data_IF_906466584228
#
_entry.id   IF_906466584228
#
_cell.length_a   1.000
_cell.length_b   1.000
_cell.length_c   1.000
_cell.angle_alpha   90.00
_cell.angle_beta   90.00
_cell.angle_gamma   90.00
#
_symmetry.space_group_name_H-M   'P 1'
#
loop_
_entity.id
_entity.type
_entity.pdbx_description
1 polymer ?
#
# COMPACT_ATOMS: atom_id res chain seq x y z
N UNK A 1 85.43 -2.16 69.48
CA UNK A 1 84.95 -1.31 69.55
C UNK A 1 84.71 -1.04 67.75
N UNK A 2 83.04 -1.02 67.59
CA UNK A 2 82.47 -1.28 66.24
C UNK A 2 81.81 -0.32 66.32
N UNK A 3 82.02 0.53 65.25
CA UNK A 3 80.91 1.75 64.97
C UNK A 3 79.95 0.96 63.53
N UNK A 4 78.62 1.68 64.15
CA UNK A 4 77.74 1.37 63.42
C UNK A 4 77.41 2.80 62.69
N UNK A 5 77.87 3.03 61.25
CA UNK A 5 77.19 3.74 60.53
C UNK A 5 75.58 3.20 59.89
N UNK A 6 74.53 4.11 60.18
CA UNK A 6 73.42 3.68 59.82
C UNK A 6 73.63 4.33 57.83
N UNK A 7 73.35 3.94 56.85
CA UNK A 7 72.76 3.88 55.23
C UNK A 7 71.98 4.77 55.95
N UNK A 8 71.29 6.08 55.38
CA UNK A 8 70.42 6.72 55.14
C UNK A 8 69.91 7.15 53.77
N UNK A 9 70.24 6.16 52.89
CA UNK A 9 69.68 6.43 51.32
C UNK A 9 69.31 4.98 51.00
N UNK A 10 67.90 4.89 51.45
CA UNK A 10 67.07 4.46 50.92
C UNK A 10 65.38 4.40 51.28
N UNK A 11 65.48 5.67 51.12
CA UNK A 11 63.69 5.60 51.14
C UNK A 11 63.14 6.45 49.46
N UNK A 12 63.19 5.96 48.90
CA UNK A 12 62.42 6.22 47.79
C UNK A 12 60.69 6.35 48.03
N UNK A 13 60.11 6.96 47.43
CA UNK A 13 59.00 7.28 47.49
C UNK A 13 58.11 6.73 46.73
N UNK A 14 57.77 5.57 47.25
CA UNK A 14 56.28 4.85 45.83
C UNK A 14 55.96 5.73 45.20
N UNK A 15 56.00 6.41 43.98
CA UNK A 15 55.06 6.97 43.44
C UNK A 15 53.67 6.04 43.09
N UNK A 16 52.44 6.70 44.02
CA UNK A 16 51.45 5.86 43.47
C UNK A 16 51.03 6.17 41.88
N UNK A 17 50.59 5.69 41.16
CA UNK A 17 50.23 5.45 40.18
C UNK A 17 48.81 5.67 40.07
N UNK A 18 48.61 7.51 39.82
CA UNK A 18 47.38 7.91 40.26
C UNK A 18 46.18 7.04 38.49
N UNK A 19 45.56 6.47 38.38
CA UNK A 19 44.65 5.54 37.38
C UNK A 19 44.52 6.83 36.79
N UNK A 20 44.11 7.03 35.53
CA UNK A 20 43.57 8.39 35.14
C UNK A 20 41.91 8.35 35.48
N UNK A 21 41.63 9.30 35.48
CA UNK A 21 39.84 9.50 36.00
C UNK A 21 39.15 9.39 35.25
N UNK A 22 38.34 8.67 34.89
CA UNK A 22 37.56 8.10 33.97
C UNK A 22 36.31 8.93 33.96
N UNK A 23 36.65 10.63 34.16
CA UNK A 23 35.73 11.38 34.14
C UNK A 23 35.66 11.97 32.32
N UNK A 24 36.50 11.95 32.40
CA UNK A 24 36.30 12.91 30.54
C UNK A 24 35.30 11.84 29.92
N UNK A 25 35.70 10.10 29.95
CA UNK A 25 35.03 9.57 29.17
C UNK A 25 33.65 9.64 29.79
N UNK A 26 33.00 9.43 30.63
CA UNK A 26 31.54 9.95 31.34
C UNK A 26 31.14 11.27 30.70
N UNK A 27 32.24 12.53 30.73
CA UNK A 27 31.06 13.83 30.29
C UNK A 27 31.20 13.54 28.97
N UNK A 28 32.18 12.64 28.40
CA UNK A 28 31.94 12.73 26.66
C UNK A 28 30.85 11.88 25.88
N UNK A 29 30.25 10.70 27.28
CA UNK A 29 29.39 10.19 27.30
C UNK A 29 28.25 10.42 27.38
N UNK A 30 27.96 11.12 28.04
CA UNK A 30 26.93 12.35 28.80
C UNK A 30 26.52 13.20 27.32
N UNK A 31 27.47 13.99 26.85
CA UNK A 31 27.24 14.80 25.92
C UNK A 31 26.92 13.81 24.75
N UNK A 32 27.44 13.12 24.31
CA UNK A 32 26.84 12.28 23.26
C UNK A 32 25.72 11.46 23.01
N UNK A 33 25.08 11.12 24.65
CA UNK A 33 23.40 11.07 24.84
C UNK A 33 22.72 11.95 24.78
N UNK A 34 22.88 13.57 24.87
CA UNK A 34 22.24 14.75 24.93
C UNK A 34 22.26 14.69 23.31
N UNK A 35 23.36 14.96 22.63
CA UNK A 35 23.39 14.88 21.09
C UNK A 35 22.59 13.98 20.44
N UNK A 36 22.85 12.54 21.37
CA UNK A 36 21.67 11.88 19.92
C UNK A 36 19.89 12.41 20.74
N UNK A 37 19.76 12.72 21.97
CA UNK A 37 18.79 12.95 22.34
C UNK A 37 18.09 14.43 21.78
N UNK A 38 18.97 14.89 21.35
CA UNK A 38 18.41 16.18 20.67
C UNK A 38 18.39 15.84 19.60
N UNK A 39 18.89 15.20 18.47
CA UNK A 39 19.05 14.57 17.43
C UNK A 39 17.82 14.13 17.51
N UNK A 40 17.34 13.42 17.97
CA UNK A 40 16.30 12.50 17.98
C UNK A 40 14.82 13.05 18.06
N UNK A 41 14.84 14.53 18.91
CA UNK A 41 14.26 15.14 19.02
C UNK A 41 13.91 15.96 17.74
N UNK A 42 14.96 16.31 17.07
CA UNK A 42 14.50 16.99 15.71
C UNK A 42 14.20 16.35 14.71
N UNK A 43 14.71 15.23 14.87
CA UNK A 43 14.37 14.18 13.35
C UNK A 43 12.57 13.57 14.28
N UNK A 44 11.96 13.49 14.91
CA UNK A 44 10.72 13.25 15.45
C UNK A 44 10.09 15.01 14.84
N UNK A 45 10.47 15.94 15.20
CA UNK A 45 9.63 17.19 14.60
C UNK A 45 9.52 17.43 12.94
N UNK A 46 11.51 16.84 12.79
CA UNK A 46 10.99 16.89 11.48
C UNK A 46 10.40 15.40 10.00
N UNK A 47 10.02 14.19 11.12
CA UNK A 47 9.01 13.52 10.32
C UNK A 47 7.63 14.36 10.41
N UNK A 48 7.34 14.79 11.60
CA UNK A 48 6.15 15.16 11.94
C UNK A 48 5.61 16.14 10.24
N UNK A 49 6.77 17.01 10.47
CA UNK A 49 6.20 18.00 9.29
C UNK A 49 6.76 17.65 7.84
N UNK A 50 7.20 16.82 7.53
CA UNK A 50 7.21 15.94 6.71
C UNK A 50 8.86 16.53 5.85
N UNK A 51 9.32 17.34 6.78
CA UNK A 51 11.06 17.82 5.98
C UNK A 51 12.36 17.56 7.19
N UNK A 52 13.26 16.39 6.60
CA UNK A 52 14.65 16.06 7.02
C UNK A 52 14.89 14.85 6.79
N UNK A 53 13.68 13.81 7.21
CA UNK A 53 13.93 12.17 7.33
C UNK A 53 13.67 11.81 5.77
N UNK A 54 12.67 12.62 5.48
CA UNK A 54 12.23 12.11 3.68
C UNK A 54 13.25 13.09 2.59
N UNK A 55 13.83 13.85 2.97
CA UNK A 55 14.78 14.09 2.06
C UNK A 55 16.33 14.03 2.28
N UNK A 56 16.74 13.39 3.41
CA UNK A 56 17.63 12.23 3.44
C UNK A 56 17.38 11.31 2.69
N UNK A 57 16.07 10.52 2.95
CA UNK A 57 15.67 9.32 2.35
C UNK A 57 16.08 8.87 0.76
N UNK A 58 15.30 10.55 0.12
CA UNK A 58 15.64 10.80 -1.26
C UNK A 58 16.62 10.94 -1.68
N UNK A 59 18.05 11.76 -0.63
CA UNK A 59 19.13 11.57 -0.80
C UNK A 59 20.13 10.24 -1.11
N UNK A 60 19.65 9.51 -0.42
CA UNK A 60 20.45 8.00 -0.14
C UNK A 60 19.56 7.41 -1.45
N UNK A 61 18.26 7.65 -1.98
CA UNK A 61 17.43 6.78 -3.08
C UNK A 61 17.84 7.37 -4.44
N UNK A 62 18.10 9.01 -4.59
CA UNK A 62 18.32 9.28 -5.81
C UNK A 62 19.78 10.35 -5.70
N UNK A 63 20.29 9.99 -4.64
CA UNK A 63 21.87 10.69 -4.94
C UNK A 63 21.80 12.09 -4.84
N UNK A 64 22.67 13.07 -5.19
CA UNK A 64 22.53 14.39 -5.22
C UNK A 64 22.05 14.87 -7.16
N UNK A 65 20.95 14.24 -7.41
CA UNK A 65 20.03 13.96 -8.08
C UNK A 65 19.98 16.18 -8.64
N UNK A 66 20.60 16.14 -9.61
CA UNK A 66 20.11 17.70 -10.33
C UNK A 66 19.08 17.48 -11.01
N UNK A 67 17.85 16.53 -10.71
CA UNK A 67 16.75 16.18 -11.36
C UNK A 67 15.88 17.32 -11.53
N UNK A 68 16.26 17.70 -12.82
CA UNK A 68 15.16 18.48 -13.21
C UNK A 68 13.65 18.01 -13.18
N UNK A 69 12.32 18.58 -12.22
CA UNK A 69 10.86 18.23 -11.84
C UNK A 69 10.73 17.81 -13.59
N UNK A 70 10.53 16.52 -13.61
CA UNK A 70 9.83 15.92 -14.57
C UNK A 70 10.73 15.63 -15.76
N UNK A 71 11.85 15.40 -15.30
CA UNK A 71 12.77 14.50 -16.40
C UNK A 71 12.68 13.15 -16.94
N UNK A 72 12.15 12.93 -17.93
CA UNK A 72 11.79 11.14 -17.97
C UNK A 72 13.00 10.37 -17.67
N UNK A 73 12.15 9.36 -16.49
CA UNK A 73 13.17 8.29 -16.01
C UNK A 73 12.53 6.77 -16.83
N UNK A 74 11.58 6.79 -17.28
CA UNK A 74 11.15 5.63 -17.92
C UNK A 74 10.49 6.05 -19.55
N UNK A 75 10.85 5.11 -20.05
CA UNK A 75 10.28 5.13 -21.01
C UNK A 75 9.60 3.56 -21.59
N UNK A 76 8.32 3.93 -22.65
CA UNK A 76 7.48 2.43 -22.32
C UNK A 76 6.15 2.60 -23.19
N UNK A 77 5.80 1.34 -24.11
CA UNK A 77 5.03 1.47 -25.14
C UNK A 77 3.19 2.03 -25.06
N UNK A 78 3.15 2.68 -25.91
CA UNK A 78 1.71 3.52 -25.58
C UNK A 78 0.78 2.55 -25.42
N UNK A 79 -0.23 2.35 -24.58
CA UNK A 79 -1.60 1.94 -24.67
C UNK A 79 -2.04 2.39 -23.38
N UNK A 80 -3.31 2.28 -24.16
CA UNK A 80 -4.35 3.40 -23.14
C UNK A 80 -4.47 1.85 -21.33
N UNK A 81 -3.99 1.15 -21.94
CA UNK A 81 -4.39 0.51 -20.68
C UNK A 81 -3.35 -0.13 -19.93
N UNK A 82 -2.41 0.71 -20.12
CA UNK A 82 -0.91 0.58 -19.18
C UNK A 82 -1.40 0.47 -17.39
N UNK A 83 -0.74 -0.07 -16.64
CA UNK A 83 -1.48 -0.19 -15.25
C UNK A 83 -0.08 -0.09 -14.44
N UNK A 84 0.62 0.95 -13.92
CA UNK A 84 1.93 0.96 -13.23
C UNK A 84 1.79 0.61 -11.76
N UNK A 85 2.93 0.29 -11.03
CA UNK A 85 3.15 0.15 -10.00
C UNK A 85 4.53 0.13 -9.72
N UNK A 86 5.27 0.13 -7.61
CA UNK A 86 6.31 0.42 -7.96
C UNK A 86 6.92 -0.56 -7.06
N UNK A 87 7.87 -1.24 -7.60
CA UNK A 87 8.55 -2.31 -6.18
C UNK A 87 9.79 -2.25 -5.68
N UNK A 88 9.97 -1.43 -4.79
CA UNK A 88 10.78 -0.38 -3.79
C UNK A 88 11.18 0.81 -5.26
N UNK A 89 12.42 0.52 -5.71
CA UNK A 89 12.74 1.48 -6.89
C UNK A 89 12.56 0.90 -8.07
N UNK A 90 12.10 -0.37 -8.48
CA UNK A 90 11.65 -0.86 -9.83
C UNK A 90 10.21 -0.41 -10.35
N UNK A 91 10.01 -0.17 -11.87
CA UNK A 91 8.39 0.63 -11.96
C UNK A 91 8.15 -1.03 -12.80
N UNK A 92 7.25 -1.68 -12.51
CA UNK A 92 6.23 -2.63 -13.01
C UNK A 92 5.51 -1.73 -13.95
N UNK A 93 4.86 -2.74 -15.13
CA UNK A 93 4.50 -2.00 -16.07
C UNK A 93 3.69 -3.21 -16.90
N UNK A 94 2.17 -3.13 -16.77
CA UNK A 94 1.32 -4.49 -17.16
C UNK A 94 0.64 -3.72 -18.42
N UNK A 95 0.13 -3.98 -19.14
CA UNK A 95 -0.14 -4.10 -20.34
C UNK A 95 -1.02 -4.87 -21.45
N UNK A 96 -2.04 -4.78 -22.27
CA UNK A 96 -2.65 -5.78 -23.22
C UNK A 96 -1.92 -7.04 -23.31
N UNK A 97 -0.20 -6.42 -23.65
CA UNK A 97 0.34 -7.51 -24.76
C UNK A 97 1.67 -8.05 -23.70
N UNK A 98 1.28 -7.38 -22.41
CA UNK A 98 2.50 -8.42 -21.42
C UNK A 98 2.26 -7.74 -20.09
N UNK A 99 3.53 -7.72 -19.72
CA UNK A 99 4.04 -7.42 -18.44
C UNK A 99 5.70 -7.35 -18.62
N UNK A 100 5.94 -5.49 -18.23
CA UNK A 100 7.27 -5.52 -17.72
C UNK A 100 8.07 -4.82 -16.35
N UNK A 101 9.32 -5.35 -16.05
CA UNK A 101 9.78 -4.60 -14.99
C UNK A 101 11.19 -3.32 -15.49
N UNK A 102 11.31 -2.22 -14.97
CA UNK A 102 12.16 -1.63 -15.58
C UNK A 102 13.09 -1.01 -13.87
N UNK A 103 14.09 -0.99 -13.89
CA UNK A 103 15.19 -0.11 -12.49
C UNK A 103 14.75 0.72 -12.32
N UNK A 104 15.81 1.53 -11.97
CA UNK A 104 15.65 2.70 -11.61
C UNK A 104 16.03 3.57 -12.72
N UNK A 105 16.77 2.76 -13.30
CA UNK A 105 17.86 3.75 -14.55
C UNK A 105 17.06 3.17 -15.95
N UNK A 106 15.55 2.94 -16.13
CA UNK A 106 14.83 2.74 -16.94
C UNK A 106 15.53 1.47 -17.81
N UNK A 107 16.35 0.26 -17.08
CA UNK A 107 16.73 -0.57 -17.93
C UNK A 107 15.64 -1.77 -17.71
N UNK A 108 15.57 -2.47 -18.58
CA UNK A 108 14.78 -3.56 -18.38
C UNK A 108 15.01 -4.91 -17.73
N UNK A 109 14.92 -5.34 -16.12
CA UNK A 109 14.76 -6.14 -15.65
C UNK A 109 14.07 -7.51 -15.76
N UNK A 110 13.31 -7.56 -15.92
CA UNK A 110 11.83 -8.50 -16.52
C UNK A 110 11.03 -8.32 -17.21
N UNK A 111 10.56 -8.83 -18.29
CA UNK A 111 9.18 -8.87 -19.72
C UNK A 111 8.52 -10.06 -19.54
N UNK A 112 7.82 -10.33 -20.00
CA UNK A 112 6.71 -11.45 -20.37
C UNK A 112 5.96 -10.83 -21.00
N UNK A 113 5.84 -11.27 -22.30
CA UNK A 113 5.26 -10.93 -23.51
C UNK A 113 3.63 -12.06 -23.74
N UNK A 114 2.58 -11.42 -23.61
CA UNK A 114 1.29 -12.24 -23.58
C UNK A 114 0.46 -11.67 -23.67
N UNK A 115 -0.71 -11.76 -23.81
CA UNK A 115 -2.14 -11.78 -24.32
C UNK A 115 -3.10 -11.52 -22.55
N UNK A 116 -3.18 -9.94 -22.38
CA UNK A 116 -3.83 -9.77 -20.72
C UNK A 116 -4.69 -9.41 -21.06
N UNK A 117 -5.86 -9.70 -20.99
CA UNK A 117 -7.45 -8.86 -21.41
C UNK A 117 -7.73 -8.30 -20.08
N UNK A 118 -7.81 -6.99 -20.27
CA UNK A 118 -7.95 -5.93 -19.28
C UNK A 118 -7.11 -5.99 -18.63
N UNK A 119 -6.20 -5.84 -18.49
CA UNK A 119 -4.77 -5.73 -17.57
C UNK A 119 -4.55 -5.11 -16.03
N UNK A 120 -4.56 -5.84 -14.79
CA UNK A 120 -4.84 -5.46 -13.78
C UNK A 120 -3.59 -5.22 -13.03
N UNK A 121 -3.38 -4.95 -12.03
CA UNK A 121 -1.85 -4.69 -11.56
C UNK A 121 -2.00 -4.36 -9.88
N UNK A 122 -1.80 -5.12 -9.17
CA UNK A 122 -1.63 -4.76 -7.79
C UNK A 122 -0.45 -4.97 -6.80
N UNK A 123 -0.57 -4.20 -6.14
CA UNK A 123 1.27 -4.40 -5.23
C UNK A 123 0.93 -4.72 -3.62
N UNK A 124 1.86 -5.14 -3.52
CA UNK A 124 1.60 -5.53 -1.49
C UNK A 124 2.87 -6.04 -1.05
N UNK A 125 3.88 -5.33 -0.49
CA UNK A 125 5.11 -5.36 -0.22
C UNK A 125 6.01 -5.21 -1.00
N UNK A 126 6.69 -6.11 -1.21
CA UNK A 126 8.00 -6.63 -1.75
C UNK A 126 7.40 -7.12 -3.72
N UNK A 127 6.01 -7.26 -3.39
CA UNK A 127 5.73 -7.87 -4.52
C UNK A 127 4.53 -7.49 -5.32
N UNK A 128 4.52 -7.73 -7.10
CA UNK A 128 3.26 -7.37 -7.48
C UNK A 128 2.53 -8.33 -8.50
N UNK A 129 0.74 -8.68 -8.26
CA UNK A 129 0.39 -9.30 -9.01
C UNK A 129 -0.03 -8.55 -10.52
N UNK A 130 0.41 -9.50 -11.57
CA UNK A 130 -0.20 -8.98 -13.17
C UNK A 130 -1.08 -9.66 -13.25
N UNK A 131 -2.46 -9.51 -13.88
CA UNK A 131 -3.27 -10.76 -14.70
C UNK A 131 -3.97 -9.76 -15.45
N UNK A 132 -4.78 -10.37 -16.01
CA UNK A 132 -5.59 -10.18 -17.12
C UNK A 132 -7.59 -10.79 -16.49
N UNK A 133 -7.98 -9.30 -16.47
CA UNK A 133 -9.60 -9.72 -15.87
C UNK A 133 -10.47 -10.48 -16.92
N UNK A 134 -10.74 -11.58 -16.46
CA UNK A 134 -11.57 -12.25 -17.54
C UNK A 134 -10.20 -13.32 -18.46
N UNK A 135 -9.22 -13.02 -18.03
CA UNK A 135 -7.97 -13.85 -18.44
C UNK A 135 -7.78 -15.18 -17.79
N UNK A 136 -6.44 -15.92 -17.84
CA UNK A 136 -5.97 -17.25 -17.74
C UNK A 136 -5.00 -17.24 -17.10
N UNK A 137 -4.52 -15.87 -16.91
CA UNK A 137 -2.81 -15.91 -16.75
C UNK A 137 -2.94 -14.87 -15.97
N UNK A 138 -2.07 -15.68 -14.56
CA UNK A 138 -1.73 -14.48 -13.64
C UNK A 138 0.09 -15.06 -13.01
N UNK A 139 0.39 -13.92 -13.32
CA UNK A 139 1.78 -13.96 -12.46
C UNK A 139 2.12 -12.81 -11.06
N UNK A 140 2.80 -13.54 -10.27
CA UNK A 140 3.58 -12.71 -8.84
C UNK A 140 4.69 -12.27 -9.33
N UNK A 141 5.25 -11.10 -9.30
CA UNK A 141 6.61 -10.99 -9.34
C UNK A 141 7.31 -10.16 -8.40
N UNK A 142 8.43 -10.30 -8.06
CA UNK A 142 9.11 -9.82 -7.17
C UNK A 142 10.34 -8.95 -7.96
N UNK A 143 11.38 -8.00 -6.86
CA UNK A 143 12.37 -6.78 -7.21
C UNK A 143 13.17 -7.83 -8.49
N UNK A 144 13.44 -9.17 -8.75
CA UNK A 144 14.37 -9.88 -9.22
C UNK A 144 13.50 -10.78 -10.58
N UNK A 145 12.43 -10.67 -10.67
CA UNK A 145 11.29 -11.46 -11.67
C UNK A 145 10.42 -11.89 -11.46
N UNK A 146 9.98 -13.40 -11.75
CA UNK A 146 8.68 -13.93 -11.88
C UNK A 146 8.98 -15.34 -10.16
N UNK A 147 7.79 -14.68 -9.80
CA UNK A 147 7.86 -15.75 -8.55
C UNK A 147 6.86 -16.68 -8.30
N UNK A 148 5.58 -16.61 -9.21
CA UNK A 148 4.82 -17.42 -9.39
C UNK A 148 3.79 -16.96 -10.87
N UNK A 149 3.45 -18.43 -11.48
CA UNK A 149 2.53 -18.46 -12.80
C UNK A 149 1.25 -18.73 -12.27
N UNK A 150 0.40 -18.77 -12.25
CA UNK A 150 -0.89 -19.25 -12.45
C UNK A 150 -1.78 -19.08 -13.58
N UNK A 151 -2.16 -20.49 -13.94
CA UNK A 151 -3.24 -20.52 -15.60
C UNK A 151 -4.28 -21.05 -14.77
N UNK A 152 -5.00 -20.43 -14.99
CA UNK A 152 -6.75 -21.25 -15.48
C UNK A 152 -7.69 -21.98 -16.20
N UNK A 153 -8.57 -22.39 -16.10
CA UNK A 153 -9.07 -23.03 -17.64
C UNK A 153 -9.93 -21.63 -18.09
N UNK A 154 -9.94 -21.84 -19.45
CA UNK A 154 -10.51 -21.23 -20.26
C UNK A 154 -11.86 -20.29 -19.58
N UNK A 155 -12.88 -21.74 -19.52
CA UNK A 155 -14.44 -21.13 -18.06
C UNK A 155 -14.25 -21.05 -17.61
N UNK A 156 -12.73 -21.00 -16.83
CA UNK A 156 -12.93 -20.82 -14.97
C UNK A 156 -11.96 -19.29 -15.12
N UNK A 157 -12.01 -18.48 -15.63
CA UNK A 157 -10.80 -17.07 -15.64
C UNK A 157 -11.02 -16.55 -14.16
N UNK A 158 -9.71 -15.80 -14.45
CA UNK A 158 -9.28 -14.93 -13.02
C UNK A 158 -10.23 -13.75 -13.25
N UNK A 159 -11.00 -12.90 -12.23
CA UNK A 159 -11.62 -12.27 -11.54
C UNK A 159 -11.23 -10.92 -11.47
N UNK A 160 -10.37 -10.92 -10.07
CA UNK A 160 -9.45 -10.59 -9.31
C UNK A 160 -8.24 -10.79 -8.67
N UNK A 161 -7.07 -10.09 -8.20
CA UNK A 161 -6.28 -10.69 -7.63
C UNK A 161 -6.10 -9.79 -6.17
N UNK A 162 -5.57 -9.81 -5.24
CA UNK A 162 -5.05 -9.06 -3.74
C UNK A 162 -3.74 -9.58 -3.48
N UNK A 163 -2.74 -8.79 -3.22
CA UNK A 163 -1.19 -8.65 -2.76
C UNK A 163 -1.95 -7.94 -1.24
N UNK A 164 -1.34 -8.83 0.13
CA UNK A 164 -1.02 -7.95 1.53
C UNK A 164 -0.05 -7.41 1.73
N UNK A 165 0.35 -6.53 2.77
CA UNK A 165 1.77 -6.21 2.79
C UNK A 165 3.10 -7.05 3.19
N UNK A 166 2.68 -8.38 3.64
CA UNK A 166 3.12 -9.53 4.01
C UNK A 166 3.58 -10.64 3.03
N UNK A 167 3.17 -10.07 1.52
CA UNK A 167 2.95 -10.86 0.14
C UNK A 167 2.28 -12.23 0.50
N UNK A 168 0.71 -12.05 1.00
CA UNK A 168 -0.40 -13.22 0.35
C UNK A 168 -0.62 -12.75 -0.11
N UNK A 169 -1.56 -14.23 -1.18
CA UNK A 169 -1.84 -13.67 -2.60
C UNK A 169 -3.61 -14.04 -1.90
N UNK A 170 -4.46 -13.43 -2.60
CA UNK A 170 -5.49 -13.96 -2.81
C UNK A 170 -6.24 -13.67 -4.34
N UNK A 171 -6.79 -15.14 -4.75
CA UNK A 171 -6.70 -14.97 -5.76
C UNK A 171 -8.40 -15.09 -6.25
N UNK A 172 -9.55 -14.47 -6.67
CA UNK A 172 -11.27 -14.46 -7.35
C UNK A 172 -10.77 -15.05 -8.83
N UNK A 173 -11.36 -16.18 -8.74
CA UNK A 173 -11.70 -16.65 -10.47
C UNK A 173 -13.59 -16.89 -10.29
N UNK A 174 -13.91 -16.88 -11.53
CA UNK A 174 -15.23 -17.71 -11.75
C UNK A 174 -14.91 -19.04 -11.58
N UNK A 175 -15.89 -19.75 -11.44
CA UNK A 175 -15.85 -21.09 -10.99
C UNK A 175 -17.53 -22.22 -11.64
N UNK A 176 -17.37 -23.06 -12.70
CA UNK A 176 -18.03 -23.53 -13.15
C UNK A 176 -19.36 -24.81 -12.28
N UNK A 177 -20.97 -24.09 -12.15
CA UNK A 177 -21.49 -24.48 -10.85
C UNK A 177 -21.86 -23.61 -9.93
N UNK A 178 -20.87 -22.82 -9.48
CA UNK A 178 -20.59 -22.18 -8.80
C UNK A 178 -20.41 -19.90 -9.27
N UNK A 179 -20.54 -19.88 -8.11
CA UNK A 179 -20.83 -18.33 -8.38
C UNK A 179 -19.52 -17.35 -8.32
N UNK A 180 -18.34 -18.12 -7.84
CA UNK A 180 -16.93 -17.88 -7.89
C UNK A 180 -16.16 -18.34 -6.83
N UNK A 181 -15.50 -18.75 -7.54
CA UNK A 181 -14.30 -19.36 -6.24
C UNK A 181 -13.12 -18.56 -5.58
N UNK A 182 -12.54 -18.46 -4.16
CA UNK A 182 -11.56 -18.09 -3.69
C UNK A 182 -10.08 -18.69 -3.56
N UNK A 183 -9.32 -18.62 -3.83
CA UNK A 183 -7.73 -19.20 -3.44
C UNK A 183 -7.03 -18.39 -2.97
N UNK A 184 -6.04 -18.88 -1.92
CA UNK A 184 -5.31 -17.93 -0.76
C UNK A 184 -4.31 -18.47 -0.81
N UNK A 185 -2.92 -17.78 -1.13
CA UNK A 185 -1.61 -18.68 -1.19
C UNK A 185 -0.53 -17.60 -0.09
N UNK A 186 0.02 -18.26 1.00
CA UNK A 186 0.51 -17.87 1.61
C UNK A 186 1.72 -17.18 1.13
N UNK A 187 3.30 -17.12 2.00
CA UNK A 187 4.24 -15.79 1.47
C UNK A 187 4.97 -16.73 0.49
N UNK A 188 4.90 -17.74 1.07
CA UNK A 188 6.02 -19.22 0.45
C UNK A 188 5.23 -19.05 -1.42
N UNK A 189 4.32 -18.41 -1.44
CA UNK A 189 2.80 -18.42 -2.80
C UNK A 189 2.68 -20.02 -2.41
N UNK A 190 2.31 -20.86 -1.65
CA UNK A 190 1.79 -22.44 -1.47
C UNK A 190 0.26 -22.04 -0.71
N UNK A 191 -0.44 -22.85 -1.84
CA UNK A 191 -1.77 -22.86 -1.36
C UNK A 191 -2.58 -23.15 -0.34
N UNK A 192 -3.09 -22.21 0.33
CA UNK A 192 -3.41 -22.66 1.96
C UNK A 192 -4.71 -22.67 2.49
N UNK A 193 -5.53 -22.14 1.38
CA UNK A 193 -6.77 -21.76 1.55
C UNK A 193 -7.72 -21.87 0.40
N UNK A 194 -8.93 -22.45 0.06
CA UNK A 194 -9.91 -22.42 -1.27
C UNK A 194 -11.30 -22.80 -0.67
N UNK A 195 -12.18 -21.76 -1.45
CA UNK A 195 -13.38 -22.28 -1.28
C UNK A 195 -14.67 -21.65 -2.66
N UNK A 196 -15.07 -22.05 -3.03
CA UNK A 196 -16.26 -22.08 -4.28
C UNK A 196 -17.41 -21.65 -3.95
N UNK A 197 -18.13 -20.19 -3.94
CA UNK A 197 -19.43 -19.78 -3.70
C UNK A 197 -20.56 -20.70 -4.14
N UNK A 198 -21.35 -20.98 -3.64
CA UNK A 198 -22.84 -21.39 -4.61
C UNK A 198 -23.92 -20.13 -4.13
N UNK A 199 -23.68 -19.34 -3.45
CA UNK A 199 -24.95 -18.35 -3.09
C UNK A 199 -25.01 -17.35 -3.96
N UNK A 200 -23.56 -16.42 -3.72
CA UNK A 200 -23.46 -15.39 -4.02
C UNK A 200 -22.06 -15.05 -4.41
N UNK A 201 -22.28 -14.10 -5.77
CA UNK A 201 -20.64 -13.90 -6.35
C UNK A 201 -20.14 -13.31 -6.12
N UNK A 202 -18.64 -13.32 -6.02
CA UNK A 202 -17.40 -13.16 -5.79
C UNK A 202 -16.81 -12.23 -6.07
N UNK A 203 -16.64 -11.01 -6.31
CA UNK A 203 -16.28 -9.78 -6.77
C UNK A 203 -14.61 -9.93 -6.67
N UNK A 204 -14.35 -10.11 -5.02
CA UNK A 204 -12.85 -9.70 -4.48
C UNK A 204 -12.09 -10.85 -3.22
N UNK A 205 -11.50 -10.66 -3.11
CA UNK A 205 -11.44 -11.07 -1.63
C UNK A 205 -9.73 -10.32 -1.33
N UNK A 206 -9.30 -10.22 0.14
CA UNK A 206 -8.65 -9.69 0.64
C UNK A 206 -7.88 -10.50 1.70
N UNK A 207 -6.62 -11.02 2.04
CA UNK A 207 -5.97 -11.63 2.68
C UNK A 207 -5.57 -9.99 3.97
N UNK A 208 -6.24 -10.53 5.56
CA UNK A 208 -5.67 -9.49 6.29
C UNK A 208 -4.89 -9.08 6.59
N UNK A 209 -3.91 -7.77 7.17
CA UNK A 209 -2.76 -8.28 7.88
C UNK A 209 -2.05 -8.76 8.68
N UNK A 210 -2.64 -9.51 9.50
CA UNK A 210 -2.84 -10.96 10.72
C UNK A 210 -2.60 -12.22 10.09
N UNK A 211 -2.75 -12.29 8.58
CA UNK A 211 -2.10 -13.63 7.30
C UNK A 211 -3.41 -14.50 8.22
N UNK A 212 -4.11 -14.35 9.00
CA UNK A 212 -4.88 -15.45 9.69
C UNK A 212 -6.65 -15.53 8.97
N UNK A 213 -7.02 -14.22 8.65
CA UNK A 213 -8.26 -13.56 8.26
C UNK A 213 -8.46 -12.87 7.04
N UNK A 214 -9.48 -13.65 5.96
CA UNK A 214 -9.78 -13.54 4.55
C UNK A 214 -11.08 -12.74 5.07
N UNK A 215 -11.50 -11.14 3.82
CA UNK A 215 -12.36 -10.49 3.72
C UNK A 215 -12.52 -10.53 2.21
N UNK A 216 -13.92 -11.37 2.05
CA UNK A 216 -14.46 -11.98 0.63
C UNK A 216 -15.54 -10.73 0.14
N UNK A 217 -15.49 -9.80 -0.83
CA UNK A 217 -16.52 -9.50 -0.95
C UNK A 217 -17.35 -10.02 -2.39
N UNK A 218 -18.82 -10.11 -1.80
CA UNK A 218 -20.00 -10.76 -2.50
C UNK A 218 -20.82 -9.90 -3.14
N UNK A 219 -21.70 -10.30 -4.27
CA UNK A 219 -22.48 -9.36 -4.45
C UNK A 219 -23.98 -10.28 -4.65
N UNK A 220 -24.97 -10.25 -4.14
CA UNK A 220 -26.07 -10.43 -4.20
C UNK A 220 -27.24 -9.46 -4.50
N UNK A 221 -28.75 -10.03 -4.77
CA UNK A 221 -29.41 -9.73 -4.87
C UNK A 221 -30.77 -9.66 -3.91
N UNK A 222 -31.15 -8.22 -2.89
CA UNK A 222 -32.31 -8.58 -2.08
C UNK A 222 -33.28 -7.85 -2.22
N UNK A 223 -34.82 -8.13 -2.54
CA UNK A 223 -36.07 -7.69 -3.29
C UNK A 223 -35.62 -6.56 -4.37
N UNK A 224 -34.67 -7.26 -5.08
CA UNK A 224 -34.64 -6.48 -6.40
C UNK A 224 -33.41 -5.81 -6.36
N UNK A 225 -32.86 -5.49 -5.91
CA UNK A 225 -31.75 -4.43 -5.31
C UNK A 225 -30.44 -5.36 -5.26
N UNK A 226 -29.54 -4.48 -5.80
CA UNK A 226 -27.97 -5.61 -5.43
C UNK A 226 -27.82 -4.94 -4.07
N UNK A 227 -26.90 -5.97 -3.59
CA UNK A 227 -26.52 -5.71 -1.89
C UNK A 227 -24.68 -5.92 -2.12
N UNK A 228 -23.82 -5.40 -2.02
CA UNK A 228 -22.53 -5.97 -1.33
C UNK A 228 -22.70 -6.61 0.06
N UNK A 229 -22.01 -7.62 0.32
CA UNK A 229 -21.48 -8.50 1.09
C UNK A 229 -20.66 -8.56 1.81
N UNK A 230 -19.75 -8.14 2.52
CA UNK A 230 -18.55 -8.55 3.37
C UNK A 230 -18.96 -9.88 4.24
N UNK A 231 -17.76 -11.00 3.52
CA UNK A 231 -17.88 -12.14 4.45
C UNK A 231 -15.99 -12.26 5.10
N UNK A 232 -15.99 -12.25 6.11
CA UNK A 232 -15.02 -12.63 7.25
C UNK A 232 -14.70 -13.84 7.31
N UNK A 233 -13.94 -14.83 6.56
CA UNK A 233 -13.19 -16.18 7.11
C UNK A 233 -11.87 -16.48 8.19
N UNK A 234 -11.59 -17.10 8.53
CA UNK A 234 -10.59 -17.56 9.06
C UNK A 234 -9.57 -18.63 8.32
N UNK A 235 -8.16 -18.35 7.93
CA UNK A 235 -7.45 -18.90 7.23
C UNK A 235 -6.67 -20.08 8.47
N UNK A 236 -7.08 -20.37 9.55
CA UNK A 236 -6.44 -21.45 9.93
C UNK A 236 -6.87 -22.63 9.87
N UNK A 237 -5.40 -23.48 9.92
CA UNK A 237 -5.75 -24.94 9.18
C UNK A 237 -6.82 -25.83 9.44
N UNK A 238 -7.36 -25.28 10.89
CA UNK A 238 -8.62 -25.70 11.70
C UNK A 238 -9.95 -25.39 10.99
N UNK A 239 -9.91 -24.11 10.57
CA UNK A 239 -11.27 -23.63 9.48
C UNK A 239 -11.32 -24.46 7.85
N UNK A 240 -10.14 -24.93 7.25
CA UNK A 240 -9.95 -24.87 6.23
C UNK A 240 -10.16 -26.12 6.17
N UNK A 241 -10.84 -27.14 6.98
CA UNK A 241 -11.11 -28.34 6.93
C UNK A 241 -12.74 -28.23 8.04
N UNK A 242 -13.11 -27.82 7.12
CA UNK A 242 -14.98 -27.63 7.40
C UNK A 242 -15.53 -28.85 8.04
N UNK A 243 -16.01 -28.67 9.28
CA UNK A 243 -16.74 -30.02 10.21
C UNK A 243 -17.68 -30.02 9.23
N UNK A 244 -18.38 -29.56 8.53
CA UNK A 244 -19.48 -29.72 7.86
C UNK A 244 -19.27 -30.09 6.29
N UNK A 245 -19.53 -31.25 6.50
CA UNK A 245 -20.06 -31.87 4.92
C UNK A 245 -21.45 -31.72 4.23
N UNK A 246 -21.68 -31.21 3.34
CA UNK A 246 -22.43 -31.67 2.54
C UNK A 246 -22.88 -32.56 2.29
N UNK A 247 -24.13 -33.00 1.77
CA UNK A 247 -24.75 -34.47 1.19
C UNK A 247 -23.79 -34.96 0.54
N UNK A 248 -23.09 -34.43 -0.14
CA UNK A 248 -21.92 -34.72 -1.74
C UNK A 248 -20.25 -34.35 -0.98
N UNK A 249 -20.27 -34.66 0.15
CA UNK A 249 -19.12 -34.27 0.80
C UNK A 249 -17.93 -33.39 0.80
N UNK A 250 -18.34 -32.46 -0.06
CA UNK A 250 -17.61 -30.98 -0.31
C UNK A 250 -17.63 -30.12 1.61
N UNK A 251 -16.29 -29.42 1.16
CA UNK A 251 -16.04 -28.79 2.65
C UNK A 251 -16.74 -27.53 2.64
N UNK A 252 -17.37 -27.14 3.42
CA UNK A 252 -18.79 -25.84 3.72
C UNK A 252 -17.94 -25.04 4.48
N UNK A 253 -16.96 -24.19 4.23
CA UNK A 253 -16.13 -23.26 4.78
C UNK A 253 -17.61 -21.96 5.01
N UNK A 254 -17.50 -21.59 6.81
CA UNK A 254 -18.61 -20.61 7.29
C UNK A 254 -17.90 -19.52 7.84
N UNK A 255 -18.14 -18.17 7.01
CA UNK A 255 -17.57 -17.50 7.34
C UNK A 255 -17.98 -16.50 9.22
N UNK A 256 -16.65 -16.46 9.92
CA UNK A 256 -16.81 -16.16 11.41
C UNK A 256 -17.35 -14.42 11.48
N UNK A 257 -17.69 -13.69 10.46
CA UNK A 257 -18.16 -12.36 10.28
C UNK A 257 -18.80 -12.17 9.47
N UNK A 258 -19.70 -11.32 9.32
CA UNK A 258 -20.03 -10.15 8.01
C UNK A 258 -20.59 -9.29 8.11
N UNK A 259 -20.99 -8.45 6.95
CA UNK A 259 -21.64 -7.11 6.91
C UNK A 259 -21.98 -6.93 5.70
N UNK A 260 -23.23 -6.16 5.88
CA UNK A 260 -23.74 -5.44 4.64
C UNK A 260 -23.60 -4.46 4.17
N UNK A 261 -23.03 -3.53 2.98
CA UNK A 261 -22.70 -2.42 2.43
C UNK A 261 -24.75 -2.26 1.44
N UNK A 262 -25.17 -1.82 2.40
CA UNK A 262 -26.26 -0.84 1.77
C UNK A 262 -26.38 0.06 1.05
N UNK A 263 -27.22 -0.92 -0.07
CA UNK A 263 -27.31 0.61 -1.40
C UNK A 263 -26.05 0.74 -2.34
N UNK A 264 -25.10 -0.13 -1.76
CA UNK A 264 -23.93 0.66 -3.27
C UNK A 264 -22.92 -0.91 -3.04
N UNK A 265 -22.39 -0.42 -4.17
CA UNK A 265 -21.38 -1.58 -4.55
C UNK A 265 -19.97 -1.03 -4.23
N UNK A 266 -19.32 -2.32 -3.65
CA UNK A 266 -17.59 -2.21 -3.06
C UNK A 266 -17.11 -2.13 -4.32
N UNK A 267 -16.36 -1.08 -4.30
CA UNK A 267 -15.13 -0.59 -5.21
C UNK A 267 -14.30 -1.01 -4.78
N UNK A 268 -13.46 -0.89 -2.92
CA UNK A 268 -12.56 -1.09 -2.65
C UNK A 268 -12.59 -1.72 -1.24
N UNK A 269 -11.31 -2.13 -0.71
CA UNK A 269 -11.33 -3.17 0.00
C UNK A 269 -9.85 -2.50 0.59
N UNK A 270 -9.83 -2.04 2.02
CA UNK A 270 -8.26 -1.93 2.47
C UNK A 270 -8.34 -2.23 3.79
N UNK A 271 -6.96 -2.66 4.75
CA UNK A 271 -6.98 -2.47 6.27
C UNK A 271 -6.49 -1.33 6.29
N UNK A 272 -6.46 -0.68 7.64
CA UNK A 272 -5.80 0.40 8.38
C UNK A 272 -5.88 0.16 9.70
N UNK A 273 -4.83 -0.45 10.36
CA UNK A 273 -4.01 -0.88 11.62
C UNK A 273 -5.25 -1.78 12.19
N UNK A 274 -6.27 -1.94 12.55
CA UNK A 274 -7.31 -3.04 12.78
C UNK A 274 -9.06 -2.98 12.55
N UNK A 275 -8.76 -2.33 11.79
CA UNK A 275 -9.85 -1.70 10.85
C UNK A 275 -9.92 -2.80 9.18
N UNK A 276 -11.26 -2.65 8.54
CA UNK A 276 -11.47 -3.27 7.47
C UNK A 276 -12.21 -1.54 7.08
N UNK A 277 -11.35 -1.17 5.87
CA UNK A 277 -11.81 0.12 5.04
C UNK A 277 -12.26 -0.13 4.02
N UNK A 278 -13.69 -0.15 3.76
CA UNK A 278 -14.62 -0.59 2.52
C UNK A 278 -15.06 0.81 1.74
N UNK A 279 -14.79 1.37 0.78
CA UNK A 279 -15.12 2.28 -0.21
C UNK A 279 -15.96 1.35 -0.90
N UNK A 280 -17.14 2.29 -1.18
CA UNK A 280 -18.87 1.56 -1.96
C UNK A 280 -18.66 3.10 -3.15
N UNK A 281 -19.71 3.32 -3.73
CA UNK A 281 -20.14 4.15 -4.62
C UNK A 281 -21.24 5.03 -3.99
N UNK A 282 -21.84 4.38 -2.52
CA UNK A 282 -22.50 5.34 -1.90
C UNK A 282 -21.99 5.71 -0.57
N UNK A 283 -20.79 4.92 0.33
CA UNK A 283 -20.53 5.17 1.23
C UNK A 283 -19.08 4.91 1.80
N UNK A 284 -18.08 5.38 2.72
CA UNK A 284 -17.01 5.11 3.27
C UNK A 284 -17.52 3.92 4.52
N UNK A 285 -16.98 2.99 5.31
CA UNK A 285 -17.70 2.38 5.51
C UNK A 285 -15.76 1.90 6.48
N UNK A 286 -16.10 1.67 8.16
CA UNK A 286 -15.20 1.88 8.61
C UNK A 286 -15.65 0.17 9.56
N UNK A 287 -14.98 -0.70 9.52
CA UNK A 287 -15.79 -2.48 10.03
C UNK A 287 -14.52 -2.65 11.03
N UNK A 288 -14.48 -2.98 12.49
CA UNK A 288 -13.75 -4.10 13.22
C UNK A 288 -13.56 -5.75 12.52
N UNK A 289 -12.83 -6.53 12.96
CA UNK A 289 -12.30 -8.13 12.54
C UNK A 289 -13.50 -8.74 13.14
N UNK A 290 -14.14 -8.50 13.88
CA UNK A 290 -15.65 -8.88 14.39
C UNK A 290 -16.46 -8.36 13.35
N UNK A 291 -16.86 -8.02 12.56
CA UNK A 291 -17.86 -7.36 11.98
C UNK A 291 -18.93 -6.67 11.90
N UNK A 292 -18.34 -5.77 13.45
CA UNK A 292 -19.02 -4.44 13.88
C UNK A 292 -18.49 -2.77 12.99
N UNK A 293 -19.33 -2.50 12.38
CA UNK A 293 -19.31 -0.86 11.65
C UNK A 293 -18.97 -0.20 12.84
N UNK A 294 -18.26 0.76 12.55
CA UNK A 294 -17.40 1.74 14.16
C UNK A 294 -17.71 2.79 13.21
N UNK A 295 -18.13 3.16 12.00
CA UNK A 295 -18.40 4.20 11.09
C UNK A 295 -19.05 3.98 9.98
N UNK A 296 -19.80 5.07 9.60
CA UNK A 296 -20.59 5.02 8.19
C UNK A 296 -20.18 6.08 7.85
N UNK A 297 -19.70 6.58 6.86
CA UNK A 297 -19.79 7.98 6.04
C UNK A 297 -20.67 7.76 4.66
N UNK A 298 -21.56 8.29 4.86
CA UNK A 298 -22.85 8.27 3.69
C UNK A 298 -21.89 9.53 2.85
N UNK A 299 -22.01 9.52 1.46
CA UNK A 299 -22.00 10.85 0.63
C UNK A 299 -22.89 11.48 0.22
N UNK A 300 -24.32 10.82 0.98
CA UNK A 300 -25.18 11.69 0.50
C UNK A 300 -25.51 12.22 -0.93
N UNK A 301 -25.86 13.02 -1.20
CA UNK A 301 -26.05 13.58 -2.87
C UNK A 301 -24.71 13.87 -3.39
N UNK A 302 -23.54 13.69 -3.06
CA UNK A 302 -22.28 13.30 -3.72
C UNK A 302 -21.69 12.37 -4.42
N UNK A 303 -21.31 12.58 -5.43
CA UNK A 303 -20.88 11.47 -6.14
C UNK A 303 -19.32 11.17 -5.97
N UNK A 304 -19.10 9.65 -5.83
CA UNK A 304 -17.83 9.28 -5.38
C UNK A 304 -17.17 9.64 -7.11
N UNK A 305 -15.89 10.13 -7.33
CA UNK A 305 -14.81 10.60 -8.16
C UNK A 305 -13.82 9.98 -7.99
N UNK A 306 -13.25 9.52 -7.13
CA UNK A 306 -11.95 9.33 -6.84
C UNK A 306 -11.46 8.79 -5.56
N UNK A 307 -10.33 8.05 -4.89
CA UNK A 307 -10.13 7.32 -3.99
C UNK A 307 -8.99 7.25 -3.52
N UNK A 308 -8.05 6.99 -3.12
CA UNK A 308 -6.81 6.75 -2.33
C UNK A 308 -6.83 5.94 -0.84
N UNK A 309 -6.25 4.49 -0.71
CA UNK A 309 -6.18 4.32 0.75
C UNK A 309 -4.90 3.81 0.40
N UNK A 310 -3.71 3.58 -0.15
CA UNK A 310 -2.61 3.77 0.63
C UNK A 310 -1.72 4.63 1.22
N UNK A 311 -2.95 5.71 2.44
CA UNK A 311 -2.37 6.34 2.72
C UNK A 311 -2.18 5.45 4.62
N UNK A 312 -0.76 5.75 4.92
CA UNK A 312 -0.72 5.24 6.46
C UNK A 312 -1.40 6.42 7.66
N UNK A 313 -2.71 5.50 7.94
CA UNK A 313 -3.02 6.03 9.12
C UNK A 313 -4.41 7.33 8.39
N UNK A 314 -4.55 7.48 7.28
CA UNK A 314 -5.57 7.63 6.50
C UNK A 314 -6.75 7.57 4.87
N UNK A 315 -7.68 7.63 4.94
CA UNK A 315 -8.10 7.54 3.83
C UNK A 315 -8.89 9.01 3.25
N UNK A 316 -8.25 8.99 1.57
CA UNK A 316 -8.48 9.98 0.99
C UNK A 316 -10.20 9.67 0.10
N UNK A 317 -10.91 10.43 0.10
CA UNK A 317 -12.47 10.56 -1.03
C UNK A 317 -11.95 11.88 -1.67
N UNK A 318 -12.29 11.79 -3.07
CA UNK A 318 -12.70 13.21 -4.08
C UNK A 318 -14.06 12.88 -4.24
N UNK A 319 -15.24 13.77 -3.78
CA UNK A 319 -16.67 13.25 -3.96
C UNK A 319 -17.18 15.28 -4.80
N UNK A 320 -17.50 14.89 -5.80
CA UNK A 320 -18.35 15.98 -6.41
C UNK A 320 -19.55 15.66 -6.42
N UNK A 321 -20.16 17.44 -6.03
CA UNK A 321 -21.04 17.67 -5.90
C UNK A 321 -22.37 17.54 -7.25
N UNK A 322 -22.00 17.04 -8.76
CA UNK A 322 -22.63 16.81 -9.92
C UNK A 322 -21.42 15.62 -10.35
N UNK A 323 -22.80 14.50 -11.28
CA UNK A 323 -22.35 13.85 -11.79
C UNK A 323 -20.86 13.78 -12.96
N UNK A 324 -21.72 14.74 -13.55
CA UNK A 324 -20.25 15.75 -14.36
C UNK A 324 -19.87 17.09 -14.03
N UNK A 325 -18.66 16.94 -14.08
CA UNK A 325 -17.84 18.46 -13.95
C UNK A 325 -16.58 18.20 -13.00
N UNK A 326 -15.88 19.59 -12.26
CA UNK A 326 -15.10 19.25 -11.58
C UNK A 326 -15.01 20.26 -9.86
N UNK A 327 -16.36 20.01 -10.06
CA UNK A 327 -16.45 21.10 -8.06
C UNK A 327 -17.04 19.73 -7.23
N UNK A 328 -16.23 19.91 -6.73
CA UNK A 328 -16.14 18.84 -5.11
C UNK A 328 -15.28 19.31 -4.08
N UNK A 329 -15.30 18.15 -3.47
CA UNK A 329 -14.45 18.36 -2.02
C UNK A 329 -13.51 16.73 -2.32
N UNK A 330 -12.17 17.01 -1.62
CA UNK A 330 -11.06 16.39 -1.44
C UNK A 330 -11.38 16.02 0.68
N UNK A 331 -11.46 14.69 0.61
CA UNK A 331 -11.96 14.88 1.91
C UNK A 331 -10.96 13.21 2.46
N UNK A 332 -10.71 13.92 3.84
CA UNK A 332 -9.60 12.59 4.31
C UNK A 332 -9.89 12.17 5.96
N UNK A 333 -10.12 11.22 5.85
CA UNK A 333 -10.76 10.50 7.01
C UNK A 333 -8.98 9.18 8.15
N UNK A 334 -9.28 9.42 9.27
CA UNK A 334 -8.36 8.82 10.30
C UNK A 334 -8.75 7.27 10.04
N UNK A 335 -8.60 5.97 10.39
CA UNK A 335 -8.39 5.07 10.91
C UNK A 335 -9.60 4.98 11.59
N UNK A 336 -10.31 5.32 12.72
CA UNK A 336 -11.45 5.44 13.16
C UNK A 336 -12.73 6.26 12.62
N UNK A 337 -12.80 6.47 11.56
CA UNK A 337 -13.65 7.01 10.68
C UNK A 337 -14.03 8.37 10.74
N UNK A 338 -12.49 9.19 12.08
CA UNK A 338 -12.92 10.80 11.87
C UNK A 338 -12.55 11.37 10.23
N UNK A 339 -13.57 12.34 10.18
CA UNK A 339 -12.86 13.19 9.40
C UNK A 339 -11.80 14.33 9.50
N UNK A 340 -10.32 14.21 8.94
CA UNK A 340 -9.84 14.88 9.89
C UNK A 340 -9.25 16.55 8.76
N UNK A 341 -9.46 16.48 7.49
CA UNK A 341 -9.73 17.60 6.92
C UNK A 341 -10.44 17.47 5.42
N UNK A 342 -11.23 18.75 5.03
CA UNK A 342 -11.73 18.59 3.91
C UNK A 342 -11.36 19.71 3.19
N UNK A 343 -11.18 20.31 1.91
CA UNK A 343 -10.82 21.16 0.85
C UNK A 343 -11.57 21.13 -0.18
N UNK A 344 -12.26 22.73 -0.36
CA UNK A 344 -13.07 22.64 -2.02
C UNK A 344 -12.00 22.30 -3.16
N UNK A 345 -12.57 21.35 -4.05
CA UNK A 345 -11.80 21.61 -5.28
C UNK A 345 -12.92 21.76 -6.49
N UNK A 346 -12.14 22.70 -7.21
CA UNK A 346 -12.87 23.68 -8.25
C UNK A 346 -12.22 23.37 -10.02
N UNK A 347 -11.11 22.32 -9.66
CA UNK A 347 -10.45 21.92 -11.02
C UNK A 347 -10.55 20.31 -11.29
N UNK A 348 -10.21 20.16 -12.03
CA UNK A 348 -10.75 18.82 -13.08
C UNK A 348 -9.31 17.59 -12.57
N UNK A 349 -9.36 16.60 -11.67
CA UNK A 349 -8.52 15.93 -10.92
C UNK A 349 -8.47 14.82 -11.80
N UNK A 350 -7.47 14.16 -12.44
CA UNK A 350 -6.92 13.62 -13.27
C UNK A 350 -6.65 11.67 -12.39
N UNK A 351 -5.82 12.34 -11.66
CA UNK A 351 -5.73 10.59 -10.67
C UNK A 351 -5.08 11.47 -9.29
N UNK A 352 -5.19 10.61 -8.66
CA UNK A 352 -5.19 10.47 -6.74
C UNK A 352 -4.17 9.03 -6.62
N UNK A 353 -2.97 9.49 -5.99
CA UNK A 353 -1.87 8.41 -5.18
C UNK A 353 -1.90 8.76 -3.94
N UNK A 354 -1.65 7.53 -2.68
CA UNK A 354 -1.29 7.83 -1.53
C UNK A 354 -0.09 7.25 -1.39
N UNK A 355 0.89 7.76 -0.55
CA UNK A 355 1.71 6.60 -0.03
C UNK A 355 1.91 7.42 1.31
N UNK A 356 2.09 6.19 2.24
CA UNK A 356 2.80 7.10 3.48
C UNK A 356 1.91 8.07 4.20
N UNK A 357 2.52 8.99 4.84
CA UNK A 357 2.00 10.54 4.97
C UNK A 357 1.30 11.12 3.77
N UNK A 358 1.67 11.06 2.72
CA UNK A 358 1.55 12.20 1.36
C UNK A 358 0.28 11.55 0.55
N UNK A 359 -0.77 12.30 -0.09
CA UNK A 359 -1.32 12.34 -0.63
C UNK A 359 -1.44 13.26 -1.68
N UNK A 360 -0.77 12.69 -3.01
CA UNK A 360 -0.70 13.41 -4.33
C UNK A 360 -2.10 13.25 -5.09
N UNK A 361 -1.99 14.60 -5.59
CA UNK A 361 -3.42 14.99 -6.52
C UNK A 361 -2.77 16.03 -7.83
N UNK A 362 -3.42 14.89 -8.89
CA UNK A 362 -3.22 15.42 -9.82
C UNK A 362 -3.95 16.19 -10.99
N UNK A 363 -3.93 17.26 -11.11
CA UNK A 363 -4.89 18.43 -11.84
C UNK A 363 -4.52 18.46 -13.43
N UNK A 364 -5.02 18.43 -13.97
CA UNK A 364 -5.09 18.74 -15.89
C UNK A 364 -3.40 19.72 -15.90
N UNK A 365 -2.98 20.68 -15.25
CA UNK A 365 -1.67 21.22 -15.21
C UNK A 365 -1.28 21.44 -14.49
N UNK A 366 -0.94 20.57 -13.08
CA UNK A 366 -0.37 20.82 -11.89
C UNK A 366 -0.33 19.81 -11.47
N UNK A 367 0.36 19.16 -10.13
CA UNK A 367 0.46 18.07 -9.42
C UNK A 367 1.01 18.97 -8.14
N UNK A 368 -0.40 18.28 -7.16
CA UNK A 368 0.10 19.52 -5.55
C UNK A 368 0.55 17.78 -4.29
N UNK A 369 1.26 17.69 -3.69
CA UNK A 369 1.36 17.11 -2.88
C UNK A 369 0.45 17.19 -1.24
N UNK A 370 0.01 16.62 -1.01
CA UNK A 370 -0.66 17.56 0.67
C UNK A 370 -0.28 16.14 1.27
N UNK A 371 -0.29 16.92 2.95
CA UNK A 371 -0.49 16.12 3.73
C UNK A 371 -1.44 14.98 4.27
N UNK A 372 -1.87 14.73 5.08
CA UNK A 372 -3.34 14.06 5.56
C UNK A 372 -4.47 14.99 5.75
N UNK A 373 -3.78 16.19 6.72
CA UNK A 373 -4.76 17.53 7.18
C UNK A 373 -4.91 18.25 5.66
N UNK A 374 -4.64 18.04 4.38
CA UNK A 374 -4.83 18.64 3.42
C UNK A 374 -3.84 20.20 3.16
N UNK A 375 -2.86 20.32 3.72
CA UNK A 375 -1.67 21.14 3.84
C UNK A 375 -0.91 21.23 2.37
N UNK A 376 -0.53 21.85 1.93
CA UNK A 376 0.32 21.50 0.73
C UNK A 376 1.79 21.80 0.77
N UNK A 377 2.11 20.20 0.75
CA UNK A 377 3.46 19.84 1.19
C UNK A 377 4.89 20.56 -0.02
N UNK A 378 4.07 20.06 -1.26
CA UNK A 378 4.73 20.39 -2.77
C UNK A 378 3.73 20.64 -3.65
N UNK A 379 4.39 21.30 -4.96
CA UNK A 379 3.55 21.47 -6.07
C UNK A 379 4.80 21.80 -6.93
N UNK A 380 3.97 21.19 -8.25
CA UNK A 380 4.50 21.09 -9.84
C UNK A 380 3.55 21.55 -10.43
N UNK A 381 4.03 22.74 -11.51
CA UNK A 381 3.26 23.68 -12.60
C UNK A 381 3.84 22.25 -14.03
N UNK A 382 2.92 22.92 -15.02
CA UNK A 382 3.16 22.28 -16.07
C UNK A 382 3.42 20.62 -16.52
N UNK A 383 2.35 20.32 -15.82
CA UNK A 383 2.35 18.97 -15.63
C UNK A 383 1.11 18.43 -16.50
N UNK A 384 0.59 18.92 -17.92
CA UNK A 384 -0.38 18.99 -18.73
C UNK A 384 0.22 17.62 -19.56
N UNK A 385 1.06 16.95 -19.69
CA UNK A 385 1.82 15.93 -20.32
C UNK A 385 1.03 14.56 -19.29
N UNK A 386 0.93 14.62 -17.86
CA UNK A 386 0.73 13.43 -17.50
C UNK A 386 -0.63 13.04 -17.40
N UNK A 387 -1.41 11.83 -16.91
CA UNK A 387 -2.47 11.33 -17.36
C UNK A 387 -2.66 10.21 -16.08
N UNK A 388 -1.70 10.37 -14.51
CA UNK A 388 -1.74 9.62 -13.82
C UNK A 388 -0.58 9.52 -12.91
N UNK A 389 -0.31 9.52 -12.05
CA UNK A 389 0.93 9.74 -10.32
C UNK A 389 0.66 8.39 -9.87
N UNK A 390 1.75 8.77 -9.16
CA UNK A 390 2.50 7.68 -8.33
C UNK A 390 3.18 7.94 -7.12
N UNK A 391 2.35 8.23 -6.33
CA UNK A 391 3.05 8.92 -4.81
C UNK A 391 4.03 7.63 -3.98
N UNK A 392 4.94 7.86 -3.65
CA UNK A 392 6.27 7.04 -3.04
C UNK A 392 5.82 7.66 -1.52
N UNK A 393 6.30 6.76 -0.35
CA UNK A 393 6.50 6.72 0.97
C UNK A 393 7.58 7.67 1.23
N UNK A 394 9.01 8.32 0.50
CA UNK A 394 9.68 9.14 0.54
C UNK A 394 9.28 10.81 0.24
N UNK A 395 8.07 11.13 -0.66
CA UNK A 395 7.61 12.23 -0.90
C UNK A 395 7.61 12.50 -2.28
N UNK A 396 8.47 11.90 -2.92
CA UNK A 396 8.69 11.85 -4.28
C UNK A 396 7.18 11.42 -5.21
N UNK A 397 7.17 11.36 -6.16
CA UNK A 397 5.94 11.29 -7.07
C UNK A 397 6.80 11.10 -8.66
N UNK A 398 6.02 9.67 -8.84
CA UNK A 398 6.10 10.04 -10.49
C UNK A 398 5.00 10.30 -11.38
N UNK A 399 5.65 11.00 -12.76
CA UNK A 399 4.04 11.84 -13.40
C UNK A 399 4.23 10.57 -14.84
N UNK A 400 2.45 9.76 -14.76
CA UNK A 400 2.84 8.89 -15.85
C UNK A 400 2.28 9.77 -17.21
N UNK A 401 2.66 9.70 -18.02
CA UNK A 401 2.37 9.79 -19.57
C UNK A 401 1.76 9.18 -20.66
N UNK A 402 1.43 8.90 -21.87
CA UNK A 402 1.45 7.83 -22.61
C UNK A 402 2.43 7.13 -23.20
N UNK A 403 3.37 7.84 -22.76
CA UNK A 403 5.10 6.85 -22.93
C UNK A 403 6.17 6.63 -22.63
N UNK A 404 5.80 7.57 -21.29
CA UNK A 404 6.60 7.71 -19.84
C UNK A 404 6.10 8.23 -19.28
N UNK A 405 7.08 8.05 -18.34
CA UNK A 405 7.36 8.36 -16.68
C UNK A 405 8.39 9.12 -15.98
N UNK A 406 7.90 10.35 -15.85
CA UNK A 406 9.02 11.36 -14.84
C UNK A 406 8.97 11.18 -13.49
N UNK A 407 10.13 11.94 -12.93
CA UNK A 407 10.03 11.87 -11.73
C UNK A 407 9.92 12.98 -11.10
N UNK A 408 9.31 13.40 -9.85
CA UNK A 408 9.04 15.03 -9.52
C UNK A 408 9.72 14.40 -7.84
N UNK A 409 10.79 15.11 -7.60
CA UNK A 409 11.12 15.41 -6.24
C UNK A 409 10.94 16.83 -5.26
N UNK A 410 10.40 16.76 -4.55
CA UNK A 410 9.87 18.33 -3.80
C UNK A 410 10.94 18.94 -3.40
#
# INVERSE_FOLDING_TARGET
MADRTKDIWNDSPEEEQKKPKRQGLKRFLTFLLVLIAVLAVVLVAAYRDGTGVDALQRLFNYGKSDAVNGETVYEYDISPQNRFAMLGSNLVIASDTGARMLDQQGTEVWEKTLNLPNPALVQGGDRAAVYGVGGTNLFVVGKEGELLHLTADEEEPFVAATLNENGWLAVTAEKKNYKGSVSVYDEELELVFRFDSANRFVEDAYVLEDNKSLAVVTLGQEEGVFVSNILIYSLDASSAKGEETSGDGELVVTPYADYDVRNGLVLAVDQQEKQIVTVSDTCLTFVNLEGTILAEISYGNDYLRGYALDGTDFTALLLNRYQSGSVGQLRTFGADGAEIAALDVNQEVLDLSAAGKYLAVLYADSLVIYNRELQVYASLQGTDFATGVLMRTDGSALLMSADSAGLFLP
#
